data_IF_155648526918
#
_entry.id   IF_155648526918
#
_cell.length_a   1.000
_cell.length_b   1.000
_cell.length_c   1.000
_cell.angle_alpha   90.00
_cell.angle_beta   90.00
_cell.angle_gamma   90.00
#
_symmetry.space_group_name_H-M   'P 1'
#
loop_
_entity.id
_entity.type
_entity.pdbx_description
1 polymer ?
#
# COMPACT_ATOMS: atom_id res chain seq x y z
N UNK A 1 -21.65 56.81 16.61
CA UNK A 1 -22.39 55.30 16.47
C UNK A 1 -21.92 54.77 15.42
N UNK A 2 -20.92 54.28 15.46
CA UNK A 2 -19.96 53.89 16.64
C UNK A 2 -20.23 52.29 16.75
N UNK A 3 -19.60 51.25 15.94
CA UNK A 3 -19.04 49.92 16.63
C UNK A 3 -19.71 48.89 16.11
N UNK A 4 -20.74 48.92 15.18
CA UNK A 4 -22.22 47.32 15.46
C UNK A 4 -22.36 46.66 13.87
N UNK A 5 -21.60 47.15 13.22
CA UNK A 5 -21.99 45.90 11.99
C UNK A 5 -20.57 45.63 11.69
N UNK A 6 -19.41 45.69 12.26
CA UNK A 6 -18.31 44.85 12.09
C UNK A 6 -18.29 43.63 12.21
N UNK A 7 -19.22 42.79 12.99
CA UNK A 7 -19.46 41.31 13.59
C UNK A 7 -20.69 40.65 12.69
N UNK A 8 -19.95 40.48 11.63
CA UNK A 8 -20.50 39.30 10.83
C UNK A 8 -19.97 38.73 9.94
N UNK A 9 -18.55 38.97 10.10
CA UNK A 9 -17.70 38.08 9.03
C UNK A 9 -17.06 36.94 10.32
N UNK A 10 -17.80 36.08 10.43
CA UNK A 10 -17.61 34.08 11.10
C UNK A 10 -18.68 33.40 10.59
N UNK A 11 -18.60 33.17 9.08
CA UNK A 11 -18.71 31.75 8.45
C UNK A 11 -17.79 30.93 8.55
N UNK A 12 -17.77 30.14 10.12
CA UNK A 12 -16.45 29.61 10.63
C UNK A 12 -17.07 28.48 9.77
N UNK A 13 -15.89 28.33 8.42
CA UNK A 13 -15.41 26.80 7.75
C UNK A 13 -14.74 25.81 8.53
N UNK A 14 -16.02 24.78 9.19
CA UNK A 14 -15.40 23.91 9.88
C UNK A 14 -14.77 22.71 8.63
N UNK A 15 -13.45 22.95 8.17
CA UNK A 15 -12.92 21.76 7.48
C UNK A 15 -12.43 20.76 8.63
N UNK A 16 -13.96 19.87 8.15
CA UNK A 16 -13.63 18.49 9.13
C UNK A 16 -12.59 18.00 8.58
N UNK A 17 -11.75 17.87 9.48
CA UNK A 17 -9.96 16.93 8.86
C UNK A 17 -10.17 15.45 8.99
N UNK A 18 -11.34 15.25 7.90
CA UNK A 18 -11.56 13.86 7.32
C UNK A 18 -9.94 13.33 6.80
N UNK A 19 -9.49 12.56 8.55
CA UNK A 19 -8.91 11.52 7.53
C UNK A 19 -8.65 10.42 6.27
N UNK A 20 -8.10 11.02 5.35
CA UNK A 20 -8.38 10.50 4.52
C UNK A 20 -6.94 8.83 4.20
N UNK A 21 -7.50 7.60 3.70
CA UNK A 21 -6.59 6.55 4.28
C UNK A 21 -5.53 6.81 3.26
N UNK A 22 -4.55 6.47 3.47
CA UNK A 22 -3.45 6.44 2.15
C UNK A 22 -2.30 5.40 2.15
N UNK A 23 -1.93 4.71 0.93
CA UNK A 23 -1.01 3.72 0.57
C UNK A 23 -0.06 4.87 0.03
N UNK A 24 1.07 4.76 0.38
CA UNK A 24 2.42 5.07 -0.10
C UNK A 24 3.47 4.28 -0.61
N UNK A 25 3.64 4.52 -2.07
CA UNK A 25 4.52 3.19 -2.47
C UNK A 25 5.57 4.30 -2.84
N UNK A 26 7.36 3.26 -2.29
CA UNK A 26 7.98 3.52 -3.57
C UNK A 26 8.18 3.92 -4.89
N UNK A 27 8.56 5.17 -5.38
CA UNK A 27 8.30 5.39 -7.18
C UNK A 27 8.97 4.16 -7.94
N UNK A 28 8.83 3.97 -8.96
CA UNK A 28 9.53 3.12 -9.87
C UNK A 28 11.06 2.52 -9.74
N UNK A 29 11.10 1.30 -9.71
CA UNK A 29 12.00 0.74 -9.04
C UNK A 29 12.77 0.02 -10.30
N UNK A 30 14.31 0.64 -10.56
CA UNK A 30 14.99 -0.08 -11.75
C UNK A 30 15.86 -1.51 -11.33
N UNK A 31 15.48 -2.81 -11.60
CA UNK A 31 16.10 -3.82 -11.23
C UNK A 31 17.09 -4.22 -12.43
N UNK A 32 18.05 -5.10 -12.08
CA UNK A 32 18.70 -6.10 -12.74
C UNK A 32 18.56 -7.40 -12.44
N UNK A 33 18.17 -8.29 -13.53
CA UNK A 33 18.22 -9.80 -13.72
C UNK A 33 19.27 -10.66 -12.36
N UNK A 34 18.93 -11.33 -11.65
CA UNK A 34 20.20 -11.99 -10.24
C UNK A 34 20.30 -10.71 -9.12
N UNK A 35 19.90 -9.95 -8.90
CA UNK A 35 19.75 -8.74 -8.17
C UNK A 35 18.38 -9.02 -7.37
N UNK A 36 18.52 -8.27 -6.60
CA UNK A 36 16.79 -8.28 -5.26
C UNK A 36 16.70 -6.78 -5.13
N UNK A 37 15.69 -6.67 -4.82
CA UNK A 37 14.75 -5.50 -5.31
C UNK A 37 14.09 -4.67 -3.79
N UNK A 38 13.89 -3.69 -3.19
CA UNK A 38 12.92 -3.87 -1.84
C UNK A 38 11.84 -2.65 -2.08
N UNK A 39 10.60 -2.96 -2.06
CA UNK A 39 9.71 -2.10 -2.14
C UNK A 39 8.86 -1.76 -0.87
N UNK A 40 9.02 -0.40 -0.82
CA UNK A 40 7.94 0.03 0.40
C UNK A 40 6.76 0.75 0.41
N UNK A 41 5.70 0.22 1.03
CA UNK A 41 4.13 0.93 1.38
C UNK A 41 4.22 1.75 2.78
N UNK A 42 3.94 2.67 2.62
CA UNK A 42 3.67 3.34 4.17
C UNK A 42 1.77 3.88 3.92
N UNK A 43 1.72 3.63 5.42
CA UNK A 43 0.37 3.58 5.53
C UNK A 43 0.42 5.16 6.67
N UNK A 44 -1.03 5.72 6.12
CA UNK A 44 -1.00 6.74 7.13
C UNK A 44 -2.76 7.33 7.01
N UNK A 45 -3.05 7.76 7.53
CA UNK A 45 -4.76 7.86 7.79
C UNK A 45 -5.34 6.52 8.65
N UNK A 46 -4.99 5.63 9.51
CA UNK A 46 -5.60 4.53 10.11
C UNK A 46 -4.39 3.95 11.05
N UNK A 47 -4.58 3.30 12.67
CA UNK A 47 -4.00 2.50 12.72
C UNK A 47 -3.33 1.43 11.84
N UNK A 48 -1.86 1.54 11.45
CA UNK A 48 -1.33 0.24 10.51
C UNK A 48 -1.43 -0.92 11.12
N UNK A 49 -1.58 -1.38 12.63
CA UNK A 49 -1.21 -2.59 13.31
C UNK A 49 -2.75 -3.36 13.50
N UNK A 50 -4.03 -2.80 12.49
CA UNK A 50 -5.16 -3.09 12.53
C UNK A 50 -5.74 -4.02 11.55
N UNK A 51 -4.63 -4.02 10.54
CA UNK A 51 -4.95 -4.45 9.22
C UNK A 51 -3.46 -5.59 8.96
N UNK A 52 -3.99 -6.17 8.07
CA UNK A 52 -2.64 -6.64 6.91
C UNK A 52 -2.50 -6.20 5.71
N UNK A 53 -1.74 -6.07 5.49
CA UNK A 53 -0.74 -5.57 4.58
C UNK A 53 -0.71 -6.94 3.44
N UNK A 54 -1.40 -6.58 2.53
CA UNK A 54 -1.26 -7.71 1.17
C UNK A 54 -0.38 -6.79 -0.11
N UNK A 55 0.58 -8.36 -0.44
CA UNK A 55 1.19 -7.91 -2.05
C UNK A 55 0.65 -8.49 -3.04
N UNK A 56 0.31 -7.66 -4.36
CA UNK A 56 0.00 -7.95 -5.46
C UNK A 56 0.90 -7.57 -6.71
N UNK A 57 1.20 -8.51 -7.62
CA UNK A 57 1.51 -8.56 -8.75
C UNK A 57 0.80 -8.21 -10.11
N UNK A 58 0.75 -7.69 -10.72
CA UNK A 58 -0.09 -7.35 -12.37
C UNK A 58 1.05 -7.46 -13.38
N UNK A 59 0.98 -8.13 -14.67
CA UNK A 59 1.68 -8.01 -15.41
C UNK A 59 0.51 -7.91 -16.66
N UNK A 60 1.11 -6.46 -17.64
CA UNK A 60 0.47 -6.62 -18.98
C UNK A 60 -0.13 -7.74 -19.44
N UNK A 61 -1.36 -7.89 -19.90
CA UNK A 61 -2.24 -8.83 -20.39
C UNK A 61 -2.31 -10.04 -19.15
N UNK A 62 -2.27 -9.77 -18.00
CA UNK A 62 -2.34 -11.14 -17.02
C UNK A 62 -3.38 -10.98 -15.94
N UNK A 63 -3.88 -11.59 -15.31
CA UNK A 63 -4.54 -11.54 -13.57
C UNK A 63 -3.44 -10.52 -12.71
N UNK A 64 -4.56 -10.69 -12.15
CA UNK A 64 -3.78 -9.82 -10.70
C UNK A 64 -3.11 -11.45 -9.61
N UNK A 65 -2.00 -11.47 -9.64
CA UNK A 65 -1.48 -12.55 -8.39
C UNK A 65 -1.02 -11.81 -7.39
N UNK A 66 -1.63 -12.69 -6.67
CA UNK A 66 -1.46 -12.38 -5.14
C UNK A 66 -0.14 -13.31 -4.33
N UNK A 67 0.84 -12.13 -3.88
CA UNK A 67 2.04 -12.62 -3.49
C UNK A 67 2.34 -13.05 -2.07
N UNK A 68 1.64 -12.35 -1.06
CA UNK A 68 1.61 -12.85 -0.03
C UNK A 68 0.98 -11.55 1.33
N UNK A 69 1.00 -12.03 2.42
CA UNK A 69 0.34 -10.82 3.00
C UNK A 69 1.39 -10.98 3.87
N UNK A 70 1.13 -9.85 4.88
CA UNK A 70 2.13 -9.81 6.47
C UNK A 70 1.43 -8.79 7.25
N UNK A 71 0.79 -9.43 8.83
CA UNK A 71 -0.22 -9.02 9.49
C UNK A 71 1.08 -8.03 10.26
N UNK A 72 0.89 -6.71 10.30
CA UNK A 72 1.95 -6.12 10.77
C UNK A 72 2.23 -5.41 12.17
N UNK A 73 1.06 -6.43 13.21
CA UNK A 73 0.62 -6.65 14.84
C UNK A 73 1.39 -7.83 15.44
N UNK A 74 1.44 -8.79 14.74
CA UNK A 74 2.10 -10.01 15.35
C UNK A 74 3.45 -10.62 14.36
N UNK A 75 3.42 -9.75 13.43
CA UNK A 75 5.13 -10.09 12.36
C UNK A 75 4.22 -11.51 11.40
N UNK A 76 3.39 -12.14 11.61
CA UNK A 76 3.01 -13.22 10.64
C UNK A 76 2.96 -12.85 9.31
N UNK A 77 3.61 -13.97 8.82
CA UNK A 77 3.43 -13.96 7.33
C UNK A 77 2.55 -15.24 6.19
N UNK A 78 2.35 -14.40 5.07
CA UNK A 78 1.75 -15.64 4.11
C UNK A 78 2.44 -15.34 3.19
N UNK A 79 2.24 -16.51 2.27
CA UNK A 79 2.79 -16.40 0.75
C UNK A 79 2.14 -17.15 -0.31
N UNK A 80 1.84 -16.76 -1.36
CA UNK A 80 1.23 -17.47 -2.47
C UNK A 80 2.39 -18.49 -3.00
N UNK A 81 2.07 -19.26 -3.35
CA UNK A 81 2.69 -20.85 -3.48
C UNK A 81 4.34 -20.47 -4.57
N UNK A 82 4.32 -19.61 -5.31
CA UNK A 82 4.83 -19.08 -6.57
C UNK A 82 5.84 -18.18 -5.95
N UNK A 83 5.75 -17.36 -4.73
CA UNK A 83 6.64 -16.30 -4.38
C UNK A 83 7.20 -16.81 -2.69
N UNK A 84 6.74 -18.32 -2.01
CA UNK A 84 7.51 -18.71 -1.53
C UNK A 84 8.81 -18.77 -1.48
N UNK A 85 9.64 -18.02 -0.89
CA UNK A 85 11.63 -18.32 -0.95
C UNK A 85 12.17 -17.18 -2.00
N UNK A 86 10.97 -16.57 -2.45
CA UNK A 86 11.42 -15.10 -3.57
C UNK A 86 10.97 -13.59 -2.96
N UNK A 87 10.11 -14.37 -2.43
CA UNK A 87 9.20 -12.59 -1.68
C UNK A 87 9.71 -12.62 -0.13
N UNK A 88 9.88 -11.97 0.81
CA UNK A 88 10.58 -12.03 2.21
C UNK A 88 9.52 -10.45 2.46
N UNK A 89 8.59 -10.45 3.45
CA UNK A 89 7.64 -9.49 3.52
C UNK A 89 8.33 -9.11 5.33
N UNK A 90 8.31 -7.61 5.57
CA UNK A 90 8.61 -6.64 6.92
C UNK A 90 7.39 -6.07 6.84
N UNK A 91 7.50 -5.72 8.17
CA UNK A 91 6.53 -4.17 8.17
C UNK A 91 7.44 -3.28 9.56
N UNK A 92 7.81 -2.42 9.49
CA UNK A 92 8.12 -1.28 9.96
C UNK A 92 6.76 -0.73 11.43
N UNK A 93 6.87 -1.27 12.16
CA UNK A 93 5.77 -0.10 12.91
C UNK A 93 5.71 1.46 13.44
N UNK A 94 6.66 1.71 13.54
CA UNK A 94 7.26 2.95 13.79
C UNK A 94 7.32 3.71 12.68
N UNK A 95 7.26 3.30 11.59
CA UNK A 95 7.32 3.95 10.29
C UNK A 95 6.01 4.08 9.62
N UNK A 96 4.81 3.25 10.53
CA UNK A 96 3.83 2.20 9.36
C UNK A 96 4.49 1.80 8.01
N UNK A 97 5.20 0.95 7.75
CA UNK A 97 5.65 0.88 6.52
C UNK A 97 5.25 -0.43 6.34
N UNK A 98 5.64 -1.23 5.43
CA UNK A 98 5.58 -2.38 4.91
C UNK A 98 6.58 -2.23 3.83
N UNK A 99 7.10 -3.23 3.34
CA UNK A 99 8.24 -3.81 2.86
C UNK A 99 7.83 -5.20 1.87
N UNK A 100 8.15 -5.41 0.65
CA UNK A 100 8.68 -6.73 0.27
C UNK A 100 10.46 -6.62 -0.59
N UNK A 101 10.75 -7.45 -0.48
CA UNK A 101 12.06 -7.51 -0.88
C UNK A 101 11.91 -8.97 -1.87
N UNK A 102 12.24 -8.70 -3.10
CA UNK A 102 11.96 -9.79 -4.41
C UNK A 102 13.61 -10.13 -4.40
N UNK A 103 14.22 -11.37 -4.58
CA UNK A 103 15.35 -11.53 -4.72
C UNK A 103 15.63 -12.36 -6.08
N UNK A 104 16.19 -12.55 -6.28
CA UNK A 104 16.93 -13.02 -7.73
C UNK A 104 16.29 -12.70 -8.77
N UNK A 105 15.87 -11.81 -9.34
CA UNK A 105 15.04 -11.11 -10.28
C UNK A 105 15.70 -11.83 -11.66
N UNK A 106 14.21 -12.22 -12.19
CA UNK A 106 14.00 -12.93 -13.29
C UNK A 106 13.13 -11.98 -14.38
N UNK A 107 13.43 -11.48 -15.71
CA UNK A 107 12.90 -10.96 -16.75
C UNK A 107 11.21 -11.37 -16.68
N UNK A 108 10.72 -12.00 -16.04
CA UNK A 108 9.08 -12.53 -15.68
C UNK A 108 9.18 -11.82 -14.27
N UNK A 109 9.83 -11.02 -13.34
CA UNK A 109 9.28 -10.18 -12.42
C UNK A 109 9.39 -8.80 -13.19
N UNK A 110 9.25 -8.54 -13.65
CA UNK A 110 8.69 -7.09 -14.39
C UNK A 110 7.42 -7.01 -15.14
N UNK A 111 7.09 -6.12 -13.51
CA UNK A 111 5.53 -5.69 -13.24
C UNK A 111 5.49 -5.16 -12.75
N UNK A 112 4.25 -4.19 -12.44
CA UNK A 112 3.52 -3.61 -11.14
C UNK A 112 3.37 -4.39 -10.39
N UNK A 113 4.00 -3.90 -9.08
CA UNK A 113 3.29 -4.61 -7.81
C UNK A 113 2.48 -3.49 -7.10
N UNK A 114 1.31 -3.73 -6.13
CA UNK A 114 0.84 -2.98 -5.79
C UNK A 114 0.72 -3.52 -4.21
N UNK A 115 0.30 -2.71 -2.76
CA UNK A 115 0.02 -3.20 -2.05
C UNK A 115 -1.35 -2.63 -1.03
N UNK A 116 -1.85 -3.51 -0.67
CA UNK A 116 -3.28 -3.30 -0.08
C UNK A 116 -3.36 -3.96 1.19
N UNK A 117 -4.62 -2.87 1.57
CA UNK A 117 -5.05 -2.95 3.16
C UNK A 117 -6.28 -3.51 3.01
N UNK A 118 -6.45 -4.91 3.90
CA UNK A 118 -7.96 -5.66 3.42
C UNK A 118 -8.51 -5.36 4.86
N UNK A 119 -9.54 -5.19 4.87
CA UNK A 119 -10.81 -4.76 5.83
C UNK A 119 -11.46 -6.73 6.01
N UNK A 120 -11.59 -7.14 6.87
CA UNK A 120 -12.39 -8.18 6.66
C UNK A 120 -14.13 -7.95 6.90
N UNK A 121 -14.82 -6.61 7.07
CA UNK A 121 -15.94 -6.13 7.28
C UNK A 121 -16.42 -5.73 5.23
N UNK A 122 -17.32 -6.97 4.88
CA UNK A 122 -18.29 -6.83 4.00
C UNK A 122 -18.63 -7.46 3.12
N UNK A 123 -19.19 -8.85 2.79
CA UNK A 123 -19.41 -9.43 1.45
C UNK A 123 -20.01 -8.69 0.09
N UNK A 124 -18.93 -9.40 -0.55
CA UNK A 124 -19.56 -9.08 -2.38
C UNK A 124 -19.86 -7.86 -2.91
N UNK A 125 -18.80 -6.72 -2.77
CA UNK A 125 -19.09 -5.89 -3.94
C UNK A 125 -17.68 -5.18 -4.43
N UNK A 126 -17.47 -5.23 -5.76
CA UNK A 126 -16.43 -4.26 -5.97
C UNK A 126 -14.52 -4.13 -5.53
N UNK A 127 -13.84 -5.29 -6.17
CA UNK A 127 -11.96 -4.93 -5.70
C UNK A 127 -12.11 -3.37 -6.41
N UNK A 128 -13.04 -2.36 -5.97
CA UNK A 128 -12.89 -1.23 -6.58
C UNK A 128 -13.42 -0.02 -6.31
N UNK A 129 -13.95 -0.27 -4.90
CA UNK A 129 -14.67 1.00 -3.91
C UNK A 129 -13.81 0.52 -2.51
N UNK A 130 -12.68 1.88 -2.42
CA UNK A 130 -11.79 1.99 -1.21
C UNK A 130 -10.45 1.09 -0.91
N UNK A 131 -10.14 0.45 -2.29
CA UNK A 131 -8.54 0.15 -2.19
C UNK A 131 -7.74 1.94 -2.34
N UNK A 132 -7.08 2.27 -1.45
CA UNK A 132 -5.89 3.28 -1.53
C UNK A 132 -4.78 2.49 -2.54
N UNK A 133 -5.22 2.22 -3.70
CA UNK A 133 -4.27 1.60 -4.57
C UNK A 133 -3.50 2.69 -4.93
N UNK A 134 -1.89 2.53 -4.70
CA UNK A 134 -0.82 3.02 -5.18
C UNK A 134 -0.08 2.19 -6.16
N UNK A 135 0.83 2.70 -6.89
CA UNK A 135 1.31 0.74 -8.05
C UNK A 135 3.12 1.51 -7.49
N UNK A 136 3.84 0.59 -8.12
CA UNK A 136 5.10 0.70 -7.86
C UNK A 136 5.58 0.02 -9.31
N UNK A 137 5.89 0.75 -10.58
CA UNK A 137 6.62 -0.32 -11.60
C UNK A 137 7.66 -0.89 -11.07
N UNK A 138 7.95 -1.81 -11.09
CA UNK A 138 9.23 -2.42 -10.97
C UNK A 138 9.73 -3.04 -12.45
N UNK A 139 10.55 -2.20 -13.40
CA UNK A 139 11.02 -2.35 -14.34
C UNK A 139 12.54 -3.00 -14.28
N UNK A 140 12.20 -3.74 -15.26
CA UNK A 140 13.90 -4.98 -14.88
C UNK A 140 14.80 -4.43 -16.55
N UNK A 141 16.12 -3.86 -17.00
CA UNK A 141 16.82 -3.55 -17.84
C UNK A 141 17.62 -4.61 -18.09
#
# INVERSE_FOLDING_TARGET
>A
MGWSWIILFLLSVTTGVHSQVQLQQSGAELGRPGASVKLSCKASGYTFTDYEMHWVKQKPGQGLKWIGAIDPESGGTAYGQNFKGKAKLTADKSSSTAYMELSTLTPDDSAVYYCTRHSVTTHILNVSETLDKQETALVLR
#
